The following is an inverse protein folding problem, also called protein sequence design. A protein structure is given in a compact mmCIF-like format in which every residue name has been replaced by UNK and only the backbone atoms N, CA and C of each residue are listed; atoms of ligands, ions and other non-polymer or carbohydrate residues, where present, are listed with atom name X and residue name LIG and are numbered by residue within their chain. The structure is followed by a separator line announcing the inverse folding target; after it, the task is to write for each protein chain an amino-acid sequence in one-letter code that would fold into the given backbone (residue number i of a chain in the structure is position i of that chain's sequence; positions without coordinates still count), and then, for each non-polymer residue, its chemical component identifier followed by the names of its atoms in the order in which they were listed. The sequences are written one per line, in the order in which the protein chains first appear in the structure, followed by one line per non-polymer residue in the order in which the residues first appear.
data_IF_888273238946
#
_entry.id   IF_888273238946
#
_cell.length_a   1.000
_cell.length_b   1.000
_cell.length_c   1.000
_cell.angle_alpha   90.00
_cell.angle_beta   90.00
_cell.angle_gamma   90.00
#
_symmetry.space_group_name_H-M   'P 1'
#
loop_
_entity.id
_entity.type
_entity.pdbx_description
1 polymer ?
#
# COMPACT_ATOMS: atom_id res chain seq x y z
N UNK A 1 40.54 -7.49 4.15
CA UNK A 1 41.15 -6.59 5.04
C UNK A 1 42.59 -6.16 4.32
N UNK A 2 42.54 -4.50 4.34
CA UNK A 2 43.45 -4.16 3.74
C UNK A 2 44.59 -3.89 4.63
N UNK A 3 45.26 -4.12 5.00
CA UNK A 3 46.10 -3.92 6.20
C UNK A 3 46.95 -2.94 6.37
N UNK A 4 46.93 -2.03 5.29
CA UNK A 4 47.98 -0.98 5.58
C UNK A 4 46.65 0.41 5.73
N UNK A 5 45.43 0.16 5.94
CA UNK A 5 44.67 1.05 5.97
C UNK A 5 43.63 0.60 7.39
N UNK A 6 44.00 2.18 8.29
CA UNK A 6 42.91 2.06 9.36
C UNK A 6 41.90 1.55 9.30
N UNK A 7 41.20 0.94 10.08
CA UNK A 7 39.71 0.61 10.32
C UNK A 7 39.21 1.86 10.75
N UNK A 8 37.89 2.13 10.01
CA UNK A 8 37.09 3.31 10.22
C UNK A 8 36.02 3.43 10.87
N UNK A 9 35.16 2.30 10.61
CA UNK A 9 34.29 1.61 10.88
C UNK A 9 33.66 0.10 11.10
N UNK A 10 32.98 -0.41 11.61
CA UNK A 10 32.57 -1.80 11.96
C UNK A 10 31.27 -1.59 11.22
N UNK A 11 31.26 -3.15 10.56
CA UNK A 11 30.66 -3.54 9.83
C UNK A 11 29.34 -3.84 10.69
N UNK A 12 28.28 -3.64 10.94
CA UNK A 12 26.87 -4.37 11.75
C UNK A 12 26.21 -5.75 10.85
N UNK A 13 26.67 -5.77 10.04
CA UNK A 13 26.40 -7.36 9.07
C UNK A 13 27.41 -8.62 10.00
N UNK A 14 28.61 -8.32 9.70
CA UNK A 14 29.32 -9.42 10.13
C UNK A 14 30.63 -9.13 11.08
N UNK A 15 30.50 -7.92 11.59
CA UNK A 15 31.41 -7.77 12.74
C UNK A 15 32.53 -7.18 12.48
N UNK A 16 33.47 -7.23 11.12
CA UNK A 16 34.27 -6.73 10.30
C UNK A 16 34.94 -5.32 10.50
N UNK A 17 35.62 -4.60 10.93
CA UNK A 17 36.47 -3.54 10.48
C UNK A 17 36.77 -3.48 9.24
N UNK A 18 35.67 -2.11 8.60
CA UNK A 18 36.67 -1.46 7.19
C UNK A 18 36.96 0.30 7.47
N UNK A 19 38.16 -0.02 6.34
CA UNK A 19 38.45 1.29 5.69
C UNK A 19 37.31 1.99 5.08
N UNK A 20 37.93 3.14 4.77
CA UNK A 20 36.73 4.22 4.48
C UNK A 20 36.35 4.04 3.22
N UNK A 21 37.51 3.22 2.14
CA UNK A 21 37.07 3.06 1.24
C UNK A 21 36.34 1.74 0.53
N UNK A 22 36.43 0.91 1.92
CA UNK A 22 35.15 -0.59 1.66
C UNK A 22 33.89 -0.28 2.65
N UNK A 23 33.82 1.01 2.72
CA UNK A 23 32.18 0.93 3.40
C UNK A 23 31.74 1.75 2.21
N UNK A 24 30.24 1.11 2.60
CA UNK A 24 29.24 2.11 1.83
C UNK A 24 28.11 2.17 3.00
N UNK A 25 27.27 3.22 2.14
CA UNK A 25 25.95 3.51 3.10
C UNK A 25 25.07 2.46 2.60
N UNK A 26 24.38 2.03 3.75
CA UNK A 26 22.92 1.39 4.02
C UNK A 26 22.47 1.95 4.92
N UNK A 27 20.86 1.19 4.99
CA UNK A 27 19.95 1.38 5.54
C UNK A 27 19.83 1.39 7.36
N UNK A 28 21.24 0.48 7.26
CA UNK A 28 22.10 -0.19 9.01
C UNK A 28 22.97 0.87 9.25
N UNK A 29 23.74 1.89 8.53
CA UNK A 29 24.56 2.96 8.55
C UNK A 29 25.88 2.09 7.79
N UNK A 30 26.83 2.42 7.72
CA UNK A 30 27.80 1.95 7.44
C UNK A 30 28.02 -0.04 7.05
N UNK A 31 27.88 -0.30 6.01
CA UNK A 31 28.13 -1.76 5.71
C UNK A 31 29.47 -1.73 5.04
N UNK A 32 30.35 -2.88 4.96
CA UNK A 32 31.48 -3.01 4.12
C UNK A 32 30.99 -3.79 2.97
N UNK A 33 31.75 -3.46 1.68
CA UNK A 33 31.66 -3.96 0.30
C UNK A 33 31.09 -5.27 0.32
N UNK A 34 31.84 -6.31 1.12
CA UNK A 34 31.82 -8.04 0.90
C UNK A 34 29.88 -8.38 1.31
N UNK A 35 29.43 -7.28 2.22
CA UNK A 35 28.21 -8.03 2.70
C UNK A 35 26.96 -7.56 1.95
N UNK A 36 27.50 -6.09 1.20
CA UNK A 36 26.87 -5.48 0.44
C UNK A 36 26.91 -6.20 -1.10
N UNK A 37 27.54 -6.87 -1.83
CA UNK A 37 27.91 -7.84 -2.44
C UNK A 37 26.98 -9.27 -2.04
N UNK A 38 27.21 -9.72 -0.79
CA UNK A 38 26.42 -10.81 -0.77
C UNK A 38 24.54 -10.82 -0.32
N UNK A 39 24.73 -9.25 0.22
CA UNK A 39 23.09 -9.21 0.19
C UNK A 39 23.15 -7.72 0.02
N UNK A 40 22.49 -7.38 -2.00
CA UNK A 40 22.78 -6.11 -2.15
C UNK A 40 21.07 -5.52 -1.76
N UNK A 41 21.33 -4.13 -1.37
CA UNK A 41 20.53 -3.23 -1.23
C UNK A 41 19.70 -2.58 -2.29
N UNK A 42 18.29 -3.02 -2.39
CA UNK A 42 17.75 -2.36 -3.85
C UNK A 42 17.36 -3.47 -4.39
N UNK A 43 17.37 -4.59 -4.16
CA UNK A 43 17.21 -5.74 -5.30
C UNK A 43 15.87 -6.02 -5.30
N UNK A 44 14.94 -5.01 -4.98
CA UNK A 44 13.74 -5.26 -5.04
C UNK A 44 13.26 -5.03 -6.23
N UNK A 45 12.32 -5.74 -7.16
CA UNK A 45 12.58 -5.37 -8.26
C UNK A 45 11.73 -3.77 -8.76
N UNK A 46 11.08 -3.63 -7.94
CA UNK A 46 10.49 -2.00 -7.89
C UNK A 46 11.58 -1.01 -8.04
N UNK A 47 12.81 -1.10 -7.53
CA UNK A 47 13.59 -0.40 -7.29
C UNK A 47 14.79 -0.16 -8.58
N UNK A 48 14.84 -1.46 -9.22
CA UNK A 48 15.31 -1.78 -11.18
C UNK A 48 14.27 -1.44 -12.08
N UNK A 49 13.19 -0.47 -11.80
CA UNK A 49 12.25 -0.25 -12.78
C UNK A 49 12.75 0.38 -13.77
N UNK A 50 13.97 1.34 -13.62
CA UNK A 50 14.94 2.17 -15.16
C UNK A 50 15.33 0.84 -15.95
N UNK A 51 15.90 -0.32 -15.41
CA UNK A 51 16.25 -1.87 -16.36
C UNK A 51 15.43 -2.60 -16.67
N UNK A 52 14.47 -3.33 -15.52
CA UNK A 52 12.51 -3.88 -15.85
C UNK A 52 11.83 -2.98 -16.72
N UNK A 53 11.74 -1.84 -16.26
CA UNK A 53 10.41 -1.32 -16.87
C UNK A 53 9.58 -1.18 -15.68
N UNK A 54 8.78 -0.23 -15.64
CA UNK A 54 7.91 0.14 -14.58
C UNK A 54 6.89 -0.90 -14.45
N UNK A 55 5.92 -1.45 -15.81
CA UNK A 55 4.78 -2.77 -15.14
C UNK A 55 5.60 -4.09 -14.81
N UNK A 56 6.74 -4.39 -15.10
CA UNK A 56 7.23 -5.73 -14.92
C UNK A 56 7.52 -5.50 -13.61
N UNK A 57 8.68 -4.49 -13.16
CA UNK A 57 8.93 -4.22 -11.44
C UNK A 57 7.83 -4.43 -10.77
N UNK A 58 6.73 -3.93 -11.20
CA UNK A 58 5.40 -3.73 -10.38
C UNK A 58 5.16 -4.92 -10.53
N UNK A 59 4.93 -5.65 -11.19
CA UNK A 59 4.18 -7.26 -11.39
C UNK A 59 5.05 -8.08 -10.78
N UNK A 60 6.84 -7.85 -10.86
CA UNK A 60 7.60 -8.77 -9.77
C UNK A 60 7.71 -8.63 -8.92
N UNK A 61 7.05 -7.17 -8.05
CA UNK A 61 7.64 -6.70 -6.38
C UNK A 61 5.70 -7.42 -5.94
N UNK A 62 5.14 -7.39 -6.60
CA UNK A 62 3.64 -7.55 -6.09
C UNK A 62 3.41 -9.25 -5.99
N UNK A 63 4.07 -9.73 -6.73
CA UNK A 63 4.16 -11.55 -7.01
C UNK A 63 4.89 -11.87 -5.65
N UNK A 64 6.50 -11.43 -5.15
CA UNK A 64 7.61 -11.52 -4.45
C UNK A 64 6.63 -11.20 -2.95
N UNK A 65 6.00 -10.45 -2.69
CA UNK A 65 5.22 -10.25 -1.61
C UNK A 65 4.33 -10.96 -1.44
N UNK A 66 3.28 -11.21 -2.26
CA UNK A 66 2.02 -12.03 -2.08
C UNK A 66 2.71 -13.52 -2.21
N UNK A 67 3.73 -14.15 -2.57
CA UNK A 67 4.20 -15.41 -2.49
C UNK A 67 5.35 -16.27 -1.31
N UNK A 68 6.51 -14.89 -1.19
CA UNK A 68 7.16 -14.79 -0.74
C UNK A 68 7.87 -13.25 -0.03
N UNK A 69 6.80 -13.11 0.75
CA UNK A 69 7.60 -11.61 1.52
C UNK A 69 8.86 -11.98 2.08
N UNK A 70 9.48 -12.90 3.13
CA UNK A 70 10.22 -12.27 3.63
C UNK A 70 11.13 -12.65 2.69
N UNK A 71 11.76 -13.37 1.97
CA UNK A 71 12.19 -13.21 0.65
C UNK A 71 12.48 -11.66 -0.08
N UNK A 72 11.49 -11.64 -0.48
CA UNK A 72 11.65 -10.20 -1.25
C UNK A 72 11.63 -9.25 -0.25
N UNK A 73 11.75 -9.02 1.33
CA UNK A 73 11.68 -7.99 2.14
C UNK A 73 12.97 -7.86 2.42
N UNK A 74 14.37 -8.64 2.05
CA UNK A 74 15.58 -8.99 2.45
C UNK A 74 16.32 -8.04 1.55
N UNK A 75 15.66 -7.71 -0.09
CA UNK A 75 16.84 -7.03 -0.70
C UNK A 75 15.76 -5.25 -1.00
N UNK A 76 15.00 -5.03 0.35
CA UNK A 76 14.19 -3.90 -0.11
C UNK A 76 15.37 -2.99 0.89
N UNK A 77 15.49 -1.39 -0.21
CA UNK A 77 16.25 -0.46 0.29
C UNK A 77 15.26 -0.12 1.23
N UNK A 78 15.24 0.33 2.36
CA UNK A 78 14.00 0.85 3.51
C UNK A 78 13.89 2.47 3.17
N UNK A 79 14.89 3.21 2.81
CA UNK A 79 15.45 4.56 2.64
C UNK A 79 14.96 5.52 1.25
N UNK A 80 14.31 4.40 0.42
CA UNK A 80 14.19 5.10 -0.72
C UNK A 80 13.10 6.04 -0.91
N UNK A 81 13.11 6.96 -1.81
CA UNK A 81 12.47 8.48 -1.91
C UNK A 81 10.93 7.67 -2.04
N UNK A 82 9.95 8.82 -0.77
CA UNK A 82 8.44 8.93 -0.95
C UNK A 82 7.82 8.33 -2.47
N UNK A 83 8.05 9.74 -2.99
CA UNK A 83 7.89 9.97 -4.48
C UNK A 83 8.07 8.14 -5.47
N UNK A 84 8.82 7.45 -5.24
CA UNK A 84 9.19 6.01 -5.73
C UNK A 84 7.61 5.13 -4.69
N UNK A 85 7.57 5.09 -3.31
CA UNK A 85 6.56 4.76 -2.96
C UNK A 85 5.24 5.02 -3.05
N UNK A 86 5.22 6.56 -3.37
CA UNK A 86 3.67 6.87 -3.90
C UNK A 86 3.58 6.79 -5.38
N UNK A 87 4.32 6.15 -6.27
CA UNK A 87 4.06 5.73 -7.55
C UNK A 87 3.94 4.15 -7.94
N UNK A 88 4.14 3.28 -6.74
CA UNK A 88 3.65 2.13 -5.88
C UNK A 88 2.21 2.22 -5.76
N UNK A 89 1.57 3.08 -4.64
CA UNK A 89 0.52 3.07 -4.20
C UNK A 89 0.02 3.12 -5.31
N UNK A 90 0.09 4.47 -6.08
CA UNK A 90 -0.77 4.95 -7.22
C UNK A 90 -1.33 3.41 -8.01
N UNK A 91 -0.18 2.63 -8.80
CA UNK A 91 -0.27 1.62 -9.44
C UNK A 91 -1.14 0.32 -8.93
N UNK A 92 -0.81 -0.02 -7.62
CA UNK A 92 -1.47 -0.76 -6.80
C UNK A 92 -3.30 -0.27 -7.01
N UNK A 93 -3.51 0.84 -6.86
CA UNK A 93 -4.65 1.61 -6.93
C UNK A 93 -5.16 1.35 -8.02
N UNK A 94 -4.84 1.77 -8.99
CA UNK A 94 -5.04 2.08 -10.26
C UNK A 94 -5.58 0.05 -10.72
N UNK A 95 -4.54 -0.84 -10.34
CA UNK A 95 -4.62 -2.38 -10.40
C UNK A 95 -5.82 -2.39 -9.60
N UNK A 96 -6.09 -2.26 -8.42
CA UNK A 96 -7.45 -2.39 -7.81
C UNK A 96 -8.96 -1.78 -8.10
N UNK A 97 -8.63 -0.46 -8.18
CA UNK A 97 -10.25 0.39 -8.52
C UNK A 97 -10.57 -0.28 -10.40
N UNK A 98 -9.75 -0.15 -11.06
CA UNK A 98 -10.00 -0.10 -12.50
C UNK A 98 -10.42 -1.78 -12.91
N UNK A 99 -10.41 -2.55 -12.23
CA UNK A 99 -11.24 -3.80 -12.38
C UNK A 99 -12.12 -4.00 -11.57
N UNK A 100 -11.73 -3.05 -10.82
CA UNK A 100 -13.29 -3.66 -9.80
C UNK A 100 -14.38 -2.34 -10.56
N UNK A 101 -14.08 -1.16 -10.50
CA UNK A 101 -14.75 -0.22 -11.29
C UNK A 101 -15.77 -1.18 -12.66
N UNK A 102 -15.15 -1.99 -13.37
CA UNK A 102 -15.52 -1.95 -14.75
C UNK A 102 -16.61 -3.70 -14.53
N UNK A 103 -15.77 -4.30 -13.83
CA UNK A 103 -16.54 -5.26 -13.38
C UNK A 103 -17.98 -4.96 -12.84
N UNK A 104 -17.95 -3.65 -11.81
CA UNK A 104 -19.21 -3.69 -11.02
C UNK A 104 -19.89 -2.66 -12.07
N UNK A 105 -19.59 -1.64 -12.78
CA UNK A 105 -19.97 -1.05 -14.00
C UNK A 105 -20.72 -2.03 -14.94
N UNK A 106 -20.26 -3.06 -15.30
CA UNK A 106 -20.98 -4.14 -16.29
C UNK A 106 -21.78 -4.61 -15.78
N UNK A 107 -21.86 -5.29 -14.47
CA UNK A 107 -22.78 -5.83 -13.45
C UNK A 107 -23.98 -4.98 -13.39
N UNK A 108 -23.64 -3.76 -12.70
CA UNK A 108 -25.03 -2.97 -12.93
C UNK A 108 -26.01 -2.58 -14.12
N UNK A 109 -25.16 -2.48 -15.03
CA UNK A 109 -25.62 -2.42 -16.37
C UNK A 109 -26.09 -3.37 -17.18
N UNK A 110 -26.15 -4.84 -16.45
CA UNK A 110 -26.39 -6.15 -17.05
C UNK A 110 -27.98 -5.94 -16.06
N UNK A 111 -27.95 -5.98 -14.78
CA UNK A 111 -29.22 -5.99 -13.68
C UNK A 111 -30.43 -4.97 -14.50
N UNK A 112 -29.35 -3.68 -14.27
CA UNK A 112 -30.34 -2.56 -14.72
C UNK A 112 -31.33 -2.90 -16.39
N UNK A 113 -31.00 -4.01 -16.79
CA UNK A 113 -31.35 -3.87 -18.09
C UNK A 113 -31.71 -4.72 -18.09
N UNK A 114 -32.69 -5.94 -17.11
CA UNK A 114 -33.70 -6.94 -16.94
C UNK A 114 -34.08 -6.43 -15.59
N UNK A 115 -34.16 -5.01 -15.42
CA UNK A 115 -35.12 -4.63 -14.59
C UNK A 115 -36.66 -3.92 -15.67
N UNK A 116 -37.74 -3.93 -15.00
CA UNK A 116 -39.00 -3.60 -15.77
C UNK A 116 -38.98 -2.00 -15.73
N UNK A 117 -39.33 -1.88 -16.49
CA UNK A 117 -39.17 -0.07 -16.51
C UNK A 117 -40.63 0.03 -15.39
N UNK A 118 -40.56 0.84 -14.11
CA UNK A 118 -41.53 0.69 -13.17
C UNK A 118 -41.84 2.36 -13.51
N UNK A 119 -43.19 2.58 -13.99
CA UNK A 119 -43.53 3.96 -13.78
C UNK A 119 -43.62 5.33 -12.40
N UNK A 120 -42.77 4.45 -11.41
CA UNK A 120 -43.08 5.19 -10.08
C UNK A 120 -41.99 6.17 -9.83
N UNK A 121 -40.52 6.64 -10.51
CA UNK A 121 -40.06 7.22 -10.14
C UNK A 121 -39.71 8.50 -10.80
N UNK A 122 -40.08 9.30 -11.10
CA UNK A 122 -40.01 10.96 -11.64
C UNK A 122 -38.95 11.55 -12.18
N UNK A 123 -37.79 10.62 -12.69
CA UNK A 123 -36.97 10.78 -12.90
C UNK A 123 -36.59 9.56 -14.06
N UNK A 124 -36.56 10.13 -15.90
CA UNK A 124 -36.67 9.16 -16.89
C UNK A 124 -35.59 8.11 -16.68
N UNK A 125 -36.07 7.00 -16.88
CA UNK A 125 -35.19 5.81 -16.68
C UNK A 125 -33.44 6.23 -17.39
N UNK A 126 -33.50 6.65 -17.98
CA UNK A 126 -32.75 6.89 -19.09
C UNK A 126 -31.73 7.79 -18.42
N UNK A 127 -31.88 9.10 -17.77
CA UNK A 127 -31.61 9.62 -17.32
C UNK A 127 -30.66 9.21 -15.95
N UNK A 128 -31.56 8.51 -15.22
CA UNK A 128 -30.88 7.34 -14.33
C UNK A 128 -29.55 6.62 -14.71
N UNK A 129 -29.73 6.17 -15.57
CA UNK A 129 -28.46 5.13 -16.28
C UNK A 129 -27.38 6.15 -16.96
N UNK A 130 -27.55 7.32 -17.19
CA UNK A 130 -26.46 7.77 -17.68
C UNK A 130 -26.30 8.31 -16.79
N UNK A 131 -26.63 8.93 -15.59
CA UNK A 131 -25.89 9.17 -14.08
C UNK A 131 -25.39 8.41 -13.38
N UNK A 132 -25.85 7.15 -13.13
CA UNK A 132 -25.03 6.13 -12.44
C UNK A 132 -23.80 5.78 -13.64
N UNK A 133 -23.97 5.45 -14.58
CA UNK A 133 -22.57 5.19 -15.78
C UNK A 133 -21.75 6.44 -15.23
N UNK A 134 -21.75 7.68 -15.51
CA UNK A 134 -21.16 8.98 -15.33
C UNK A 134 -20.25 8.88 -13.88
N UNK A 135 -21.55 8.48 -12.77
CA UNK A 135 -20.66 9.03 -11.89
C UNK A 135 -19.76 7.68 -11.36
N UNK A 136 -19.86 6.49 -11.92
CA UNK A 136 -19.07 4.81 -11.33
C UNK A 136 -17.92 5.35 -12.72
N UNK A 137 -17.71 6.08 -13.51
CA UNK A 137 -16.84 6.60 -14.49
C UNK A 137 -16.04 7.42 -13.64
N UNK A 138 -16.69 8.23 -13.14
CA UNK A 138 -15.95 9.43 -12.57
C UNK A 138 -15.33 8.95 -11.33
N UNK A 139 -15.93 8.00 -10.51
CA UNK A 139 -15.63 7.27 -9.53
C UNK A 139 -14.35 6.45 -9.39
N UNK A 140 -14.23 5.69 -10.91
CA UNK A 140 -12.82 4.64 -11.08
C UNK A 140 -12.28 5.57 -11.61
N UNK A 141 -12.25 6.60 -11.91
CA UNK A 141 -11.15 7.58 -12.63
C UNK A 141 -10.15 8.58 -11.37
N UNK A 142 -11.41 8.84 -10.32
CA UNK A 142 -10.81 9.37 -9.41
C UNK A 142 -10.37 8.94 -8.29
N UNK A 143 -10.89 7.89 -7.99
CA UNK A 143 -10.54 6.58 -6.70
C UNK A 143 -9.32 6.82 -6.37
N UNK A 144 -8.44 6.09 -7.32
CA UNK A 144 -6.97 5.74 -7.60
C UNK A 144 -6.54 6.96 -7.32
N UNK A 145 -6.70 8.32 -7.10
CA UNK A 145 -5.96 9.52 -6.78
C UNK A 145 -5.99 9.77 -5.69
N UNK A 146 -7.86 9.57 -5.15
CA UNK A 146 -7.91 10.00 -3.75
C UNK A 146 -7.00 8.84 -2.92
N UNK A 147 -6.84 7.38 -3.44
CA UNK A 147 -6.85 6.80 -2.39
C UNK A 147 -5.34 6.63 -2.31
N UNK A 148 -4.65 7.29 -2.97
CA UNK A 148 -2.88 7.75 -3.24
C UNK A 148 -2.83 8.65 -2.11
N UNK A 149 -3.56 10.01 -2.17
CA UNK A 149 -3.43 10.67 -0.83
C UNK A 149 -4.12 10.42 0.36
N UNK A 150 -5.03 9.80 0.34
CA UNK A 150 -5.29 8.63 1.78
C UNK A 150 -4.23 7.98 2.32
N UNK A 151 -3.34 7.32 1.11
CA UNK A 151 -2.34 6.29 1.99
C UNK A 151 -1.24 7.32 2.13
N UNK A 152 -1.30 8.16 1.68
CA UNK A 152 0.04 8.98 2.39
C UNK A 152 -0.59 9.77 3.81
N UNK A 153 -1.99 10.21 4.07
CA UNK A 153 -2.20 10.52 5.20
C UNK A 153 -2.03 9.45 6.10
N UNK A 154 -2.50 7.94 5.92
CA UNK A 154 -2.63 6.89 7.14
C UNK A 154 -1.07 6.46 7.32
N UNK A 155 -0.16 6.57 6.35
CA UNK A 155 1.35 6.16 6.80
C UNK A 155 1.60 7.32 7.72
N UNK A 156 1.16 8.74 7.55
CA UNK A 156 1.54 9.89 8.65
C UNK A 156 1.39 9.18 10.07
N UNK A 157 -0.37 8.82 9.97
CA UNK A 157 -0.27 8.43 11.04
C UNK A 157 0.14 7.45 11.75
N UNK A 158 0.42 6.45 11.10
CA UNK A 158 1.00 4.98 11.25
C UNK A 158 2.46 5.58 11.80
N UNK A 159 3.09 6.56 10.97
CA UNK A 159 4.37 6.92 11.51
C UNK A 159 4.44 7.50 12.86
N UNK A 160 3.26 8.11 13.71
CA UNK A 160 3.17 8.81 14.74
C UNK A 160 3.29 7.52 15.56
N UNK A 161 2.56 6.90 15.37
CA UNK A 161 2.06 5.06 16.56
C UNK A 161 3.17 4.57 16.28
N UNK A 162 4.04 4.82 15.45
CA UNK A 162 5.21 3.48 15.39
C UNK A 162 6.34 4.82 15.94
N UNK A 163 6.54 5.46 16.11
CA UNK A 163 7.36 6.54 16.43
C UNK A 163 6.84 6.53 18.53
N UNK A 164 5.47 6.40 18.79
CA UNK A 164 5.34 6.42 19.94
C UNK A 164 5.80 5.24 20.36
N UNK A 165 6.00 4.40 19.97
CA UNK A 165 6.72 2.84 20.08
C UNK A 165 7.74 2.67 19.76
N UNK A 166 9.14 3.45 19.83
CA UNK A 166 10.18 3.85 20.07
C UNK A 166 10.86 3.69 18.70
N UNK A 167 10.30 3.75 17.30
CA UNK A 167 10.78 4.06 16.16
C UNK A 167 11.45 4.86 16.05
N UNK A 168 13.17 4.41 15.60
CA UNK A 168 13.47 5.90 15.41
C UNK A 168 14.00 6.30 13.58
N UNK A 169 13.45 5.07 12.99
CA UNK A 169 13.62 5.33 11.56
C UNK A 169 12.98 6.65 10.92
N UNK A 170 13.24 6.87 9.83
CA UNK A 170 12.33 8.28 9.22
C UNK A 170 11.06 7.93 8.23
N UNK A 171 10.31 8.71 8.51
CA UNK A 171 8.85 8.32 7.23
C UNK A 171 9.15 7.74 6.16
N UNK A 172 10.24 7.97 5.22
CA UNK A 172 10.40 7.11 4.31
C UNK A 172 10.80 5.75 4.46
N UNK A 173 10.47 5.36 4.99
CA UNK A 173 10.79 3.76 5.63
C UNK A 173 9.34 3.32 6.14
N UNK A 174 8.35 3.86 6.43
CA UNK A 174 7.21 4.04 6.46
C UNK A 174 6.21 4.10 5.45
N UNK A 175 6.38 4.80 4.69
CA UNK A 175 5.54 4.87 3.25
C UNK A 175 6.04 4.34 3.05
N UNK A 176 7.28 3.16 2.79
CA UNK A 176 7.47 2.08 1.81
C UNK A 176 7.18 1.10 2.01
N UNK A 177 7.00 0.94 3.51
CA UNK A 177 6.81 -0.33 3.75
C UNK A 177 5.04 -0.41 3.72
N UNK A 178 4.24 0.80 3.91
CA UNK A 178 3.10 1.37 3.73
C UNK A 178 2.80 0.47 2.28
N UNK A 179 3.89 1.68 1.23
CA UNK A 179 3.39 1.49 -0.28
C UNK A 179 3.43 -0.74 -0.82
N UNK A 180 4.43 -1.28 -0.61
CA UNK A 180 4.78 -1.96 -0.90
C UNK A 180 3.84 -3.80 -0.11
N UNK A 181 3.33 -3.09 1.27
CA UNK A 181 2.27 -4.20 1.77
C UNK A 181 0.38 -4.29 0.86
N UNK A 182 0.75 -2.72 -0.06
CA UNK A 182 -0.57 -2.50 -0.78
C UNK A 182 -0.09 -3.41 -2.21
N UNK A 183 0.65 -4.52 -2.25
CA UNK A 183 0.59 -5.57 -3.31
C UNK A 183 -0.70 -6.69 -3.25
N UNK A 184 -1.00 -6.68 -2.56
CA UNK A 184 -2.46 -7.81 -2.95
C UNK A 184 -3.50 -7.21 -3.69
N UNK A 185 -3.59 -6.12 -3.99
CA UNK A 185 -4.24 -4.89 -4.85
C UNK A 185 -4.28 -5.19 -5.97
N UNK A 186 -3.00 -5.78 -6.10
CA UNK A 186 -2.86 -6.66 -8.01
C UNK A 186 -3.81 -7.71 -8.06
N UNK A 187 -3.98 -7.99 -6.82
CA UNK A 187 -5.22 -9.52 -6.79
C UNK A 187 -6.63 -8.68 -7.75
N UNK A 188 -6.92 -7.30 -7.20
CA UNK A 188 -7.81 -6.84 -7.77
C UNK A 188 -8.42 -7.28 -8.98
N UNK A 189 -7.89 -8.36 -9.44
CA UNK A 189 -8.28 -8.71 -11.44
C UNK A 189 -9.46 -9.31 -11.09
N UNK A 190 -9.66 -10.27 -9.60
CA UNK A 190 -10.84 -11.18 -9.63
C UNK A 190 -11.50 -10.12 -8.78
N UNK A 191 -12.90 -9.62 -9.03
CA UNK A 191 -13.86 -8.97 -8.80
C UNK A 191 -14.62 -10.30 -7.48
N UNK A 192 -14.87 -9.41 -6.23
CA UNK A 192 -15.40 -10.02 -4.97
C UNK A 192 -14.51 -10.45 -4.49
N UNK A 193 -13.58 -10.94 -4.54
CA UNK A 193 -12.32 -11.55 -3.98
C UNK A 193 -11.18 -10.22 -3.51
N UNK A 194 -11.06 -9.53 -3.99
CA UNK A 194 -10.60 -7.90 -3.98
C UNK A 194 -10.46 -7.18 -2.87
N UNK A 195 -11.90 -6.99 -3.18
CA UNK A 195 -12.58 -6.20 -2.47
C UNK A 195 -12.79 -6.34 -0.80
N UNK A 196 -12.97 -7.28 -0.53
CA UNK A 196 -13.30 -8.12 0.64
C UNK A 196 -11.52 -8.60 1.26
N UNK A 197 -10.94 -9.50 0.66
CA UNK A 197 -9.95 -10.02 1.24
C UNK A 197 -8.12 -9.33 0.92
N UNK A 198 -7.78 -8.52 -0.34
CA UNK A 198 -7.37 -7.68 -0.72
C UNK A 198 -6.96 -6.76 0.67
N UNK A 199 -7.76 -5.75 0.91
CA UNK A 199 -7.41 -4.83 2.30
C UNK A 199 -6.94 -5.92 3.62
N UNK A 200 -7.30 -7.06 4.20
CA UNK A 200 -7.22 -7.85 4.92
C UNK A 200 -5.87 -8.25 4.74
N UNK A 201 -5.47 -8.81 3.65
CA UNK A 201 -4.49 -9.22 3.55
C UNK A 201 -2.77 -8.41 3.59
N UNK A 202 -3.30 -7.23 2.75
CA UNK A 202 -2.55 -6.02 2.75
C UNK A 202 -2.01 -5.05 4.00
N UNK A 203 -3.15 -5.84 5.21
CA UNK A 203 -3.07 -5.32 6.39
C UNK A 203 -1.74 -6.12 7.70
N UNK A 204 -2.22 -7.43 6.59
CA UNK A 204 -1.42 -8.62 7.56
C UNK A 204 0.18 -8.44 6.79
N UNK A 205 0.04 -8.09 6.12
CA UNK A 205 1.79 -7.39 4.95
C UNK A 205 1.97 -6.37 5.64
N UNK A 206 1.36 -4.96 5.81
CA UNK A 206 1.76 -3.88 6.69
C UNK A 206 2.52 -4.35 7.69
N UNK A 207 1.76 -5.26 8.76
CA UNK A 207 2.48 -5.25 10.12
C UNK A 207 3.64 -5.97 9.97
N UNK A 208 4.00 -6.83 8.75
CA UNK A 208 5.16 -7.90 8.59
C UNK A 208 6.20 -6.71 8.19
N UNK A 209 5.87 -6.12 7.34
CA UNK A 209 6.98 -4.90 6.61
C UNK A 209 7.41 -4.04 7.30
N UNK A 210 6.42 -3.37 8.21
CA UNK A 210 6.59 -2.80 9.39
C UNK A 210 8.06 -2.85 10.45
N UNK A 211 7.10 -3.92 10.80
CA UNK A 211 8.76 -5.32 11.72
C UNK A 211 9.70 -5.05 11.08
N UNK A 212 9.82 -5.91 9.93
CA UNK A 212 11.19 -5.90 9.22
C UNK A 212 11.75 -5.05 8.73
N UNK A 213 11.03 -3.75 8.27
CA UNK A 213 11.76 -2.60 7.91
C UNK A 213 12.09 -1.37 8.97
N UNK A 214 11.55 -1.52 10.04
CA UNK A 214 11.72 -0.73 10.99
C UNK A 214 12.51 -1.63 12.29
N UNK A 215 12.42 -2.93 12.03
CA UNK A 215 13.09 -3.48 12.92
C UNK A 215 12.76 -3.95 14.36
N UNK A 216 11.56 -2.97 14.71
CA UNK A 216 10.53 -3.04 15.67
C UNK A 216 9.95 -4.62 16.56
N UNK A 217 9.38 -4.30 17.79
CA UNK A 217 8.60 -5.09 18.10
C UNK A 217 7.00 -5.83 17.42
N UNK A 218 6.68 -6.78 17.41
CA UNK A 218 5.56 -7.21 17.21
C UNK A 218 4.20 -6.30 17.27
N UNK A 219 4.36 -5.65 18.98
CA UNK A 219 3.11 -4.99 19.78
C UNK A 219 3.54 -3.97 18.88
N UNK A 220 4.62 -2.97 18.44
CA UNK A 220 4.74 -1.80 17.97
C UNK A 220 4.14 -1.93 16.82
N UNK A 221 4.59 -3.43 15.77
CA UNK A 221 4.48 -3.25 14.11
C UNK A 221 2.77 -3.00 14.15
N UNK A 222 2.23 -4.37 15.08
CA UNK A 222 0.65 -4.51 15.02
C UNK A 222 -0.09 -3.22 15.42
N UNK A 223 0.39 -2.53 16.25
CA UNK A 223 -0.23 -0.96 16.86
C UNK A 223 -0.44 0.14 15.65
N UNK A 224 0.93 -0.02 14.56
CA UNK A 224 1.01 1.00 13.63
C UNK A 224 0.29 0.06 12.59
N UNK A 225 0.39 -1.23 12.29
CA UNK A 225 -1.04 -1.48 10.93
C UNK A 225 -2.25 -1.67 11.37
N UNK A 226 -2.58 -1.63 12.70
CA UNK A 226 -4.30 -1.67 12.97
C UNK A 226 -4.95 -0.49 13.50
N UNK A 227 -3.90 0.29 14.50
CA UNK A 227 -4.84 1.10 15.18
C UNK A 227 -5.54 2.39 14.08
N UNK A 228 -4.82 2.82 12.76
CA UNK A 228 -5.09 3.73 11.90
C UNK A 228 -6.24 3.30 10.93
N UNK A 229 -5.98 2.02 10.71
CA UNK A 229 -7.17 1.32 9.93
C UNK A 229 -8.86 1.36 10.69
N UNK A 230 -8.42 0.88 11.87
CA UNK A 230 -9.69 0.38 13.19
C UNK A 230 -10.41 1.76 12.71
N UNK A 231 -9.56 2.71 13.38
CA UNK A 231 -9.83 4.15 13.69
C UNK A 231 -10.92 4.38 12.74
N UNK A 232 -9.95 4.79 11.36
CA UNK A 232 -10.65 5.11 10.23
C UNK A 232 -12.08 4.39 9.88
N UNK A 233 -11.95 3.08 10.23
CA UNK A 233 -13.51 2.08 9.89
C UNK A 233 -14.48 2.26 10.98
N UNK A 234 -14.01 2.70 12.09
CA UNK A 234 -15.24 2.63 13.32
C UNK A 234 -16.05 4.27 13.09
N UNK A 235 -15.44 5.42 12.34
CA UNK A 235 -15.07 6.53 12.32
C UNK A 235 -16.02 6.39 11.05
N UNK A 236 -15.65 5.88 9.59
CA UNK A 236 -16.44 5.92 8.34
C UNK A 236 -17.71 5.38 8.26
N UNK A 237 -17.30 4.35 9.48
CA UNK A 237 -18.89 3.23 9.64
C UNK A 237 -20.11 4.24 10.64
N UNK A 238 -19.37 4.63 11.42
CA UNK A 238 -20.52 5.86 12.36
C UNK A 238 -20.59 6.79 11.39
N UNK A 239 -19.88 7.51 10.63
CA UNK A 239 -20.53 8.39 9.50
C UNK A 239 -21.39 8.36 8.96
N UNK A 240 -21.37 6.81 7.95
CA UNK A 240 -22.03 6.35 7.00
C UNK A 240 -23.59 6.01 7.83
N UNK A 241 -23.35 5.42 9.14
CA UNK A 241 -24.74 5.11 9.94
C UNK A 241 -25.22 6.29 10.03
N UNK A 242 -24.73 7.35 10.62
CA UNK A 242 -25.50 8.79 10.97
C UNK A 242 -25.96 9.54 9.57
N UNK A 243 -25.43 9.65 8.72
CA UNK A 243 -25.87 9.47 7.11
C UNK A 243 -26.74 8.55 7.00
N UNK A 244 -26.76 7.67 6.55
CA UNK A 244 -27.80 6.37 6.13
C UNK A 244 -29.52 6.81 8.02
N UNK A 245 -28.86 7.10 8.72
CA UNK A 245 -30.10 7.46 9.65
C UNK A 245 -30.67 8.75 9.59
N UNK A 246 -29.90 9.88 9.62
CA UNK A 246 -30.85 11.27 8.97
C UNK A 246 -31.36 11.22 7.57
N UNK A 247 -30.57 10.46 6.56
CA UNK A 247 -31.62 9.63 5.21
C UNK A 247 -32.81 9.65 5.64
N UNK A 248 -32.74 8.03 6.34
CA UNK A 248 -33.99 7.43 6.78
C UNK A 248 -35.35 8.30 7.59
N UNK A 249 -34.82 9.47 8.35
CA UNK A 249 -35.55 10.32 9.42
C UNK A 249 -35.93 11.18 8.05
N UNK A 250 -35.47 11.83 7.01
CA UNK A 250 -35.80 12.47 6.23
C UNK A 250 -36.31 11.86 5.11
N UNK A 251 -36.85 10.64 5.10
CA UNK A 251 -37.93 9.62 4.05
C UNK A 251 -39.08 9.38 4.97
N UNK A 252 -39.57 9.90 6.26
CA UNK A 252 -40.42 9.86 6.73
C UNK A 252 -40.73 8.20 7.35
N UNK A 253 -39.54 6.89 7.60
CA UNK A 253 -39.64 5.80 7.62
C UNK A 253 -39.79 5.56 9.08
N UNK A 254 -39.21 6.85 10.10
CA UNK A 254 -39.10 7.30 11.23
C UNK A 254 -39.57 8.24 11.95
#
# INVERSE_FOLDING_TARGET
MHPEWLGVATCPRCGAFACARCLRQGPEGTVCATCLEREPLGHLPWDQRAELGTLKAFWRTCFGMLMRPTETLRGVNPDAPVSSSMTFVMLSAIAGFLSTGIVYTALIGIILGFVPETEKSGADPKDLKLWMTVVMAAWTVLMPVFSTGMTLANAGLDHLILRMGGVERGFSVTMRAHAISQAPYIVGVIPFVAVYAAPFWAMGLRAFTYRTLHRTSWGTALAGALLVPVLSCCLCGGVYGAIMFAALKSTGQF
#
